data_IF_960667911671
#
_entry.id   IF_960667911671
#
_cell.length_a   1.000
_cell.length_b   1.000
_cell.length_c   1.000
_cell.angle_alpha   90.00
_cell.angle_beta   90.00
_cell.angle_gamma   90.00
#
_symmetry.space_group_name_H-M   'P 1'
#
loop_
_entity.id
_entity.type
_entity.pdbx_description
1 polymer ?
#
# COMPACT_ATOMS: atom_id res chain seq x y z
N UNK A 1 -19.49 -9.11 25.48
CA UNK A 1 -18.28 -8.90 26.57
C UNK A 1 -17.29 -8.16 26.52
N UNK A 2 -16.56 -7.20 27.52
CA UNK A 2 -15.54 -6.62 27.25
C UNK A 2 -14.30 -7.40 26.83
N UNK A 3 -13.70 -7.12 26.04
CA UNK A 3 -12.31 -7.52 25.06
C UNK A 3 -11.71 -7.27 26.41
N UNK A 4 -11.04 -8.29 27.49
CA UNK A 4 -9.47 -7.75 28.29
C UNK A 4 -8.46 -7.53 27.21
N UNK A 5 -8.31 -6.12 27.80
CA UNK A 5 -6.86 -5.96 27.61
C UNK A 5 -5.48 -6.61 27.38
N UNK A 6 -5.03 -7.08 26.60
CA UNK A 6 -3.51 -8.17 26.87
C UNK A 6 -2.80 -6.92 27.85
N UNK A 7 -2.15 -8.01 28.30
CA UNK A 7 -0.87 -7.27 29.68
C UNK A 7 0.24 -7.85 28.54
N UNK A 8 0.65 -8.11 27.84
CA UNK A 8 1.93 -8.77 27.14
C UNK A 8 1.78 -8.88 25.67
N UNK A 9 2.74 -8.49 24.87
CA UNK A 9 3.07 -8.42 23.28
C UNK A 9 2.69 -10.18 23.43
N UNK A 10 3.13 -10.92 23.95
CA UNK A 10 2.93 -12.53 23.74
C UNK A 10 1.44 -12.73 23.61
N UNK A 11 0.83 -12.39 25.06
CA UNK A 11 -0.58 -12.03 24.98
C UNK A 11 -1.34 -11.49 23.81
N UNK A 12 -1.27 -10.43 23.18
CA UNK A 12 -1.75 -9.34 22.29
C UNK A 12 -1.64 -10.46 21.18
N UNK A 13 -0.70 -11.14 20.62
CA UNK A 13 -0.13 -11.94 19.55
C UNK A 13 -1.22 -13.11 19.47
N UNK A 14 -1.24 -13.83 20.93
CA UNK A 14 -2.24 -14.53 20.81
C UNK A 14 -3.76 -14.80 21.04
N UNK A 15 -4.14 -13.27 20.93
CA UNK A 15 -5.35 -12.99 20.75
C UNK A 15 -5.64 -12.87 19.21
N UNK A 16 -4.80 -12.08 18.83
CA UNK A 16 -4.44 -12.01 17.26
C UNK A 16 -4.77 -13.50 16.32
N UNK A 17 -4.06 -14.13 16.87
CA UNK A 17 -4.04 -15.69 16.40
C UNK A 17 -5.16 -16.36 16.36
N UNK A 18 -5.49 -16.31 17.63
CA UNK A 18 -6.99 -17.52 17.51
C UNK A 18 -8.29 -16.60 17.07
N UNK A 19 -8.40 -14.76 17.25
CA UNK A 19 -9.28 -14.12 16.28
C UNK A 19 -8.84 -15.02 14.70
N UNK A 20 -7.74 -14.87 14.05
CA UNK A 20 -7.42 -14.89 12.82
C UNK A 20 -7.90 -16.75 12.30
N UNK A 21 -7.58 -17.59 13.34
CA UNK A 21 -8.19 -19.18 13.40
C UNK A 21 -9.58 -18.95 12.92
N UNK A 22 -10.40 -18.42 14.60
CA UNK A 22 -11.71 -18.42 14.01
C UNK A 22 -12.39 -17.89 13.08
N UNK A 23 -11.68 -17.00 12.59
CA UNK A 23 -12.32 -16.34 11.01
C UNK A 23 -12.15 -17.24 9.72
N UNK A 24 -10.74 -17.95 9.73
CA UNK A 24 -10.45 -19.20 8.80
C UNK A 24 -11.29 -20.09 8.88
N UNK A 25 -11.74 -20.74 9.82
CA UNK A 25 -12.76 -21.82 10.27
C UNK A 25 -13.69 -21.46 9.91
N UNK A 26 -14.25 -20.34 10.25
CA UNK A 26 -15.68 -20.00 10.07
C UNK A 26 -15.94 -20.05 8.54
N UNK A 27 -17.33 -20.58 8.35
CA UNK A 27 -17.86 -20.76 6.99
C UNK A 27 -18.40 -19.44 6.45
N UNK A 28 -17.81 -18.55 5.64
CA UNK A 28 -17.88 -16.86 6.15
C UNK A 28 -19.16 -16.99 4.87
N UNK A 29 -19.71 -18.46 3.93
CA UNK A 29 -20.98 -18.13 3.07
C UNK A 29 -22.30 -18.15 3.87
N UNK A 30 -21.98 -18.48 4.86
CA UNK A 30 -23.37 -18.65 6.04
C UNK A 30 -23.77 -17.10 6.78
N UNK A 31 -22.78 -16.48 6.12
CA UNK A 31 -22.88 -14.81 6.64
C UNK A 31 -23.99 -14.21 5.47
N UNK A 32 -24.62 -13.39 6.10
CA UNK A 32 -25.73 -12.49 5.26
C UNK A 32 -24.67 -10.99 4.54
N UNK A 33 -25.11 -10.89 3.39
CA UNK A 33 -23.61 -9.56 2.65
C UNK A 33 -23.77 -8.67 3.61
N UNK A 34 -24.34 -8.06 4.41
CA UNK A 34 -24.13 -7.10 5.52
C UNK A 34 -22.98 -7.39 6.02
N UNK A 35 -23.25 -8.75 7.17
CA UNK A 35 -22.00 -9.45 7.80
C UNK A 35 -20.64 -9.42 7.01
N UNK A 36 -20.72 -9.94 5.88
CA UNK A 36 -19.39 -10.10 5.06
C UNK A 36 -18.78 -8.65 5.26
N UNK A 37 -19.48 -7.55 4.56
CA UNK A 37 -19.18 -6.12 5.03
C UNK A 37 -18.36 -5.38 5.79
N UNK A 38 -19.27 -5.66 6.94
CA UNK A 38 -18.76 -5.30 8.44
C UNK A 38 -17.32 -6.09 8.58
N UNK A 39 -17.49 -7.81 8.06
CA UNK A 39 -16.08 -8.39 8.57
C UNK A 39 -14.59 -7.67 7.59
N UNK A 40 -15.51 -7.28 6.06
CA UNK A 40 -13.63 -6.93 5.56
C UNK A 40 -14.11 -5.33 5.80
N UNK A 41 -14.24 -4.50 6.07
CA UNK A 41 -14.30 -3.26 6.92
C UNK A 41 -13.37 -3.61 8.56
N UNK A 42 -13.90 -4.09 9.17
CA UNK A 42 -13.10 -4.47 10.47
C UNK A 42 -11.79 -5.20 9.93
N UNK A 43 -11.08 -5.91 9.08
CA UNK A 43 -10.45 -6.32 8.83
C UNK A 43 -9.56 -5.73 7.67
N UNK A 44 -10.25 -4.81 7.43
CA UNK A 44 -9.51 -3.31 6.55
C UNK A 44 -8.61 -2.31 7.93
N UNK A 45 -9.44 -2.37 8.50
CA UNK A 45 -9.17 -1.22 9.99
C UNK A 45 -7.84 -2.16 10.53
N UNK A 46 -8.14 -3.37 10.99
CA UNK A 46 -6.94 -4.49 11.64
C UNK A 46 -5.78 -4.33 10.91
N UNK A 47 -5.93 -4.09 9.17
CA UNK A 47 -4.63 -4.00 8.16
C UNK A 47 -3.99 -2.89 8.84
N UNK A 48 -4.45 -1.63 8.80
CA UNK A 48 -4.35 -0.84 9.34
C UNK A 48 -2.97 -0.73 10.31
N UNK A 49 -3.52 -0.72 11.43
CA UNK A 49 -2.89 -1.24 12.81
C UNK A 49 -1.76 -2.19 12.62
N UNK A 50 -2.03 -3.41 12.13
CA UNK A 50 -0.79 -4.55 11.85
C UNK A 50 0.49 -3.97 11.26
N UNK A 51 0.07 -2.78 9.92
CA UNK A 51 0.78 -1.90 9.48
C UNK A 51 1.82 -1.65 9.97
N UNK A 52 1.25 -0.49 10.45
CA UNK A 52 1.96 0.15 11.99
C UNK A 52 2.82 -0.26 12.86
N UNK A 53 2.24 -1.65 13.47
CA UNK A 53 2.91 -2.21 14.34
C UNK A 53 3.59 -2.97 13.91
N UNK A 54 3.49 -3.47 12.64
CA UNK A 54 4.69 -4.19 11.75
C UNK A 54 5.89 -3.44 11.77
N UNK A 55 6.20 -1.63 11.04
CA UNK A 55 6.75 -1.17 10.64
C UNK A 55 7.42 -0.50 12.51
N UNK A 56 6.80 -0.74 13.43
CA UNK A 56 7.48 -0.02 14.21
C UNK A 56 8.37 -1.23 15.18
N UNK A 57 7.86 -2.55 14.64
CA UNK A 57 8.73 -3.83 15.43
C UNK A 57 10.11 -4.08 14.12
N UNK A 58 9.88 -3.68 13.00
CA UNK A 58 10.96 -4.05 12.08
C UNK A 58 12.47 -3.10 12.80
N UNK A 59 11.69 -1.44 12.81
CA UNK A 59 12.33 -0.62 13.51
C UNK A 59 12.97 -0.76 14.73
N UNK A 60 12.43 -1.26 15.66
CA UNK A 60 12.80 -1.17 17.10
C UNK A 60 13.56 -3.32 17.05
N UNK A 61 13.44 -3.41 16.22
CA UNK A 61 14.31 -4.70 16.29
C UNK A 61 15.82 -3.99 15.43
N UNK A 62 15.62 -3.73 14.59
CA UNK A 62 16.87 -3.25 13.87
C UNK A 62 17.65 -2.21 14.83
N UNK A 63 17.12 -1.57 15.36
CA UNK A 63 18.05 -0.22 15.94
C UNK A 63 18.67 -1.41 17.60
N UNK A 64 17.98 -2.36 17.76
CA UNK A 64 18.17 -3.22 18.91
C UNK A 64 19.59 -4.66 18.07
N UNK A 65 20.00 -4.15 16.91
CA UNK A 65 20.82 -5.00 16.82
C UNK A 65 20.65 -6.69 16.57
N UNK A 66 19.28 -6.57 16.49
CA UNK A 66 18.47 -7.67 16.50
C UNK A 66 19.00 -9.06 15.03
N UNK A 67 18.89 -8.04 13.62
CA UNK A 67 19.34 -9.00 13.10
C UNK A 67 20.94 -9.61 13.32
N UNK A 68 21.75 -8.94 13.31
CA UNK A 68 23.60 -9.16 13.51
C UNK A 68 23.52 -9.80 14.76
N UNK A 69 22.48 -9.79 15.91
CA UNK A 69 23.05 -11.11 16.92
C UNK A 69 22.28 -12.32 16.73
N UNK A 70 21.32 -12.45 15.50
CA UNK A 70 21.01 -13.80 14.76
C UNK A 70 21.95 -14.02 14.02
N UNK A 71 23.00 -13.06 13.17
CA UNK A 71 23.78 -13.49 12.08
C UNK A 71 23.29 -13.23 10.65
N UNK A 72 22.67 -12.19 10.94
CA UNK A 72 22.25 -11.63 9.24
C UNK A 72 22.46 -10.44 9.16
N UNK A 73 22.74 -9.79 8.06
CA UNK A 73 23.30 -8.45 7.98
C UNK A 73 22.16 -7.15 8.25
N UNK A 74 21.42 -7.59 7.91
CA UNK A 74 19.89 -6.40 8.02
C UNK A 74 18.72 -7.33 7.67
N UNK A 75 17.75 -6.36 8.33
CA UNK A 75 16.06 -6.84 9.05
C UNK A 75 15.59 -7.50 7.71
N UNK A 76 16.06 -6.90 6.13
CA UNK A 76 15.57 -7.77 5.04
C UNK A 76 15.80 -9.19 4.66
N UNK A 77 17.47 -9.43 5.18
CA UNK A 77 17.94 -10.66 5.08
C UNK A 77 17.22 -11.93 6.36
N UNK A 78 17.63 -11.46 7.30
CA UNK A 78 16.14 -11.68 8.76
C UNK A 78 14.97 -12.09 8.38
N UNK A 79 14.03 -11.17 7.76
CA UNK A 79 13.16 -11.72 7.43
C UNK A 79 12.50 -12.38 6.43
N UNK A 80 13.64 -12.34 5.34
CA UNK A 80 13.08 -13.37 4.07
C UNK A 80 13.65 -14.80 4.97
N UNK A 81 14.74 -15.06 5.82
CA UNK A 81 15.46 -16.14 6.41
C UNK A 81 14.21 -16.85 7.50
N UNK A 82 13.68 -15.86 8.43
CA UNK A 82 13.09 -16.42 9.62
C UNK A 82 11.82 -16.36 9.40
N UNK A 83 11.21 -15.76 8.51
CA UNK A 83 9.58 -15.60 8.02
C UNK A 83 9.14 -15.76 6.79
N UNK A 84 10.27 -16.33 6.25
CA UNK A 84 10.32 -17.30 4.71
C UNK A 84 9.37 -16.81 3.89
N UNK A 85 9.29 -15.43 4.29
CA UNK A 85 8.71 -14.36 2.77
C UNK A 85 9.46 -13.99 1.72
N UNK A 86 8.86 -13.35 0.83
CA UNK A 86 9.95 -13.09 -0.47
C UNK A 86 10.68 -11.94 -0.28
N UNK A 87 11.47 -12.21 -1.22
CA UNK A 87 12.54 -10.91 -1.08
C UNK A 87 11.56 -9.44 -1.37
N UNK A 88 10.84 -9.59 -2.07
CA UNK A 88 9.76 -8.16 -2.70
C UNK A 88 9.33 -7.86 -0.87
N UNK A 89 8.47 -8.81 -0.35
CA UNK A 89 7.71 -8.70 0.91
C UNK A 89 8.95 -7.98 1.98
N UNK A 90 10.24 -8.26 2.13
CA UNK A 90 11.44 -8.33 3.20
C UNK A 90 11.43 -6.78 2.62
N UNK A 91 11.48 -6.10 1.61
CA UNK A 91 11.96 -4.81 0.54
C UNK A 91 10.41 -4.04 1.34
N UNK A 92 9.59 -4.63 1.21
CA UNK A 92 8.21 -3.97 1.69
C UNK A 92 7.87 -3.85 2.72
N UNK A 93 8.39 -4.76 3.42
CA UNK A 93 8.15 -4.25 5.24
C UNK A 93 9.32 -3.22 5.68
N UNK A 94 10.65 -2.81 4.87
CA UNK A 94 11.55 -2.59 5.66
C UNK A 94 11.56 -1.18 4.81
N UNK A 95 10.87 -0.74 3.69
CA UNK A 95 10.02 0.17 2.87
C UNK A 95 8.89 0.99 4.23
N UNK A 96 8.03 -0.07 4.38
CA UNK A 96 6.99 0.89 5.46
C UNK A 96 7.65 1.01 6.88
N UNK A 97 8.88 0.46 7.30
CA UNK A 97 9.44 0.93 8.30
C UNK A 97 10.08 2.51 8.01
N UNK A 98 10.58 2.34 6.87
CA UNK A 98 11.53 4.30 6.62
C UNK A 98 10.51 5.09 6.48
N UNK A 99 9.80 4.64 5.64
CA UNK A 99 8.22 5.72 5.25
C UNK A 99 7.78 5.97 6.32
N UNK A 100 7.17 4.91 7.50
CA UNK A 100 6.49 5.04 9.05
C UNK A 100 7.58 6.30 9.92
N UNK A 101 9.01 6.30 9.79
CA UNK A 101 9.66 6.92 10.37
C UNK A 101 10.28 8.50 9.83
N UNK A 102 9.39 8.64 8.81
CA UNK A 102 9.51 9.99 8.02
C UNK A 102 8.75 10.82 7.91
N UNK A 103 7.55 9.65 8.45
CA UNK A 103 5.98 10.21 8.45
C UNK A 103 4.90 9.73 9.55
N UNK A 104 5.75 10.45 11.00
CA UNK A 104 4.68 10.07 11.99
C UNK A 104 3.50 10.20 12.47
N UNK A 105 3.04 10.97 11.19
CA UNK A 105 1.51 11.66 11.74
C UNK A 105 0.43 10.23 10.76
N UNK A 106 0.84 9.96 9.53
CA UNK A 106 0.69 8.54 8.97
C UNK A 106 0.81 7.32 10.07
N UNK A 107 1.66 7.44 10.19
CA UNK A 107 2.04 6.14 11.35
C UNK A 107 1.07 6.15 12.17
N UNK A 108 0.88 7.07 12.97
CA UNK A 108 -0.57 7.89 14.03
C UNK A 108 -1.99 7.47 13.42
N UNK A 109 -2.12 7.66 12.12
CA UNK A 109 -3.26 7.78 11.46
C UNK A 109 -3.41 6.03 11.25
N UNK A 110 -2.47 5.40 10.98
CA UNK A 110 -2.61 4.13 10.87
C UNK A 110 -2.66 3.23 11.66
N UNK A 111 -2.52 3.66 13.02
CA UNK A 111 -2.79 3.35 14.34
C UNK A 111 -3.50 3.28 14.62
N UNK A 112 -4.53 4.61 14.43
CA UNK A 112 -5.57 4.87 14.74
C UNK A 112 -6.67 4.67 14.08
N UNK A 113 -6.70 3.87 12.82
CA UNK A 113 -7.37 3.35 11.85
C UNK A 113 -8.18 4.29 10.93
N UNK A 114 -7.60 5.32 11.61
CA UNK A 114 -8.04 6.40 10.10
C UNK A 114 -7.54 6.80 8.77
N UNK A 115 -6.75 5.62 7.87
CA UNK A 115 -6.10 5.70 7.00
C UNK A 115 -6.11 4.06 6.73
N UNK A 116 -5.96 3.71 5.17
CA UNK A 116 -5.61 2.46 4.46
C UNK A 116 -4.44 2.49 4.41
N UNK A 117 -3.65 1.58 4.80
CA UNK A 117 -2.16 1.51 4.09
C UNK A 117 -1.65 1.68 2.60
N UNK A 118 -2.76 1.59 1.60
CA UNK A 118 -2.79 2.09 0.57
C UNK A 118 -2.85 3.80 0.41
N UNK A 119 -3.57 4.52 0.98
CA UNK A 119 -3.53 5.94 0.92
C UNK A 119 -2.36 6.25 1.72
N UNK A 120 -2.09 5.72 2.54
CA UNK A 120 -0.48 5.95 3.50
C UNK A 120 -0.04 6.15 2.85
N UNK A 121 0.52 5.29 1.42
CA UNK A 121 1.23 4.99 0.75
C UNK A 121 1.52 5.83 -0.21
N UNK A 122 0.16 6.43 -0.85
CA UNK A 122 0.35 7.26 -1.72
C UNK A 122 0.66 8.74 -1.01
N UNK A 123 0.01 9.15 0.17
CA UNK A 123 0.27 10.65 0.16
C UNK A 123 2.03 10.48 1.07
N UNK A 124 2.38 9.66 1.52
CA UNK A 124 3.67 9.74 2.15
C UNK A 124 4.53 9.65 0.46
N UNK A 125 4.46 9.40 -0.78
CA UNK A 125 4.92 9.15 -2.14
C UNK A 125 4.84 10.60 -2.62
N UNK A 126 3.47 11.35 -2.11
CA UNK A 126 3.49 12.85 -2.71
C UNK A 126 4.36 13.97 -1.80
N UNK A 127 3.76 13.24 -0.42
CA UNK A 127 4.59 14.32 0.45
C UNK A 127 6.17 14.30 0.65
N UNK A 128 6.20 13.40 0.21
CA UNK A 128 8.16 12.58 0.56
C UNK A 128 8.90 13.30 -0.52
N UNK A 129 8.38 14.24 -1.01
CA UNK A 129 9.34 15.10 -2.07
C UNK A 129 9.33 16.76 -0.99
N UNK A 130 8.58 17.12 -0.47
CA UNK A 130 9.11 18.23 0.54
C UNK A 130 9.59 17.68 1.08
N UNK A 131 10.23 19.18 1.97
CA UNK A 131 11.36 19.34 2.76
C UNK A 131 10.74 19.03 3.94
N UNK A 132 11.46 18.45 4.93
CA UNK A 132 11.60 17.66 5.71
C UNK A 132 10.94 18.24 7.21
N UNK A 133 10.97 19.23 7.64
CA UNK A 133 10.52 20.55 8.09
C UNK A 133 8.43 20.62 7.86
N UNK A 134 8.11 20.39 6.29
CA UNK A 134 6.59 20.92 5.53
C UNK A 134 6.00 19.03 6.05
N UNK A 135 6.67 18.14 5.61
CA UNK A 135 6.17 16.75 5.61
C UNK A 135 5.74 16.28 7.34
N UNK A 136 5.39 16.68 8.16
CA UNK A 136 4.02 16.44 9.47
C UNK A 136 2.97 17.61 8.98
N UNK A 137 2.87 18.73 8.56
CA UNK A 137 2.17 19.34 8.21
C UNK A 137 1.58 19.16 7.23
N UNK A 138 1.77 18.72 5.91
CA UNK A 138 0.88 18.63 5.02
C UNK A 138 0.20 17.02 4.63
N UNK A 139 1.02 16.04 5.43
CA UNK A 139 0.61 14.77 6.30
C UNK A 139 -0.64 15.21 6.89
N UNK A 140 -0.49 15.86 8.04
CA UNK A 140 -1.67 16.09 9.07
C UNK A 140 -3.34 16.62 7.53
N UNK A 141 -2.77 17.78 6.62
CA UNK A 141 -3.40 18.82 6.36
C UNK A 141 -4.36 17.13 4.94
N UNK A 142 -3.66 16.24 4.73
CA UNK A 142 -4.01 15.15 3.88
C UNK A 142 -5.07 14.48 4.76
N UNK A 143 -4.74 13.62 5.82
CA UNK A 143 -4.97 12.91 6.69
C UNK A 143 -6.70 13.72 7.07
N UNK A 144 -6.58 14.96 7.88
CA UNK A 144 -7.74 15.35 7.98
C UNK A 144 -9.59 15.50 6.70
N UNK A 145 -8.39 15.63 5.31
CA UNK A 145 -9.35 15.90 4.37
C UNK A 145 -9.93 14.51 3.88
N UNK A 146 -8.86 13.50 4.06
CA UNK A 146 -8.85 12.37 3.57
C UNK A 146 -10.21 11.88 4.54
N UNK A 147 -10.11 11.87 5.85
CA UNK A 147 -11.08 11.52 7.22
C UNK A 147 -12.32 12.14 7.06
N UNK A 148 -12.56 13.55 6.70
CA UNK A 148 -13.97 14.33 6.51
C UNK A 148 -14.90 13.56 5.75
N UNK A 149 -14.50 12.47 5.03
CA UNK A 149 -15.05 11.69 3.98
C UNK A 149 -16.11 12.91 2.73
N UNK A 150 -15.74 12.28 1.77
CA UNK A 150 -16.26 12.99 0.45
C UNK A 150 -14.81 13.25 -0.77
N UNK A 151 -13.70 13.38 0.14
CA UNK A 151 -12.79 13.20 -0.99
C UNK A 151 -12.22 12.63 -1.38
N UNK A 152 -11.67 11.66 -2.77
CA UNK A 152 -11.37 10.99 -3.01
C UNK A 152 -9.64 10.88 -3.11
N UNK A 153 -9.05 9.86 -3.80
CA UNK A 153 -7.54 9.37 -3.55
C UNK A 153 -7.36 10.75 -5.08
N UNK A 154 -8.13 11.33 -6.02
CA UNK A 154 -7.66 12.41 -6.44
C UNK A 154 -7.80 13.78 -6.28
N UNK A 155 -8.67 13.71 -4.94
CA UNK A 155 -8.71 15.34 -4.61
C UNK A 155 -7.65 15.22 -3.67
N UNK A 156 -7.13 14.55 -3.12
CA UNK A 156 -5.98 13.95 -2.38
C UNK A 156 -5.10 14.54 -2.98
N UNK A 157 -4.33 13.90 -4.21
CA UNK A 157 -3.00 14.13 -4.91
C UNK A 157 -3.47 15.32 -5.50
N UNK A 158 -4.42 16.05 -6.02
CA UNK A 158 -4.70 17.61 -6.19
C UNK A 158 -4.24 18.58 -4.92
N UNK A 159 -4.74 18.15 -4.04
CA UNK A 159 -4.31 18.89 -2.68
C UNK A 159 -2.93 18.95 -2.31
N UNK A 160 -2.00 17.65 -2.28
CA UNK A 160 -1.07 17.46 -2.59
C UNK A 160 -0.19 18.26 -3.41
N UNK A 161 -0.60 18.02 -4.68
CA UNK A 161 0.35 18.97 -5.66
C UNK A 161 -0.14 20.18 -5.49
N UNK A 162 -0.78 21.15 -4.90
CA UNK A 162 -0.84 22.42 -4.45
C UNK A 162 -0.08 22.61 -3.18
N UNK A 163 0.00 21.73 -2.39
CA UNK A 163 0.81 22.35 -1.10
C UNK A 163 2.48 22.05 -1.74
N UNK A 164 2.81 20.82 -2.82
CA UNK A 164 3.98 21.02 -3.13
C UNK A 164 4.21 22.35 -3.79
N UNK A 165 3.66 23.24 -4.69
CA UNK A 165 3.60 24.09 -5.29
C UNK A 165 3.68 25.40 -4.65
N UNK A 166 3.21 25.27 -3.58
CA UNK A 166 3.03 26.11 -3.02
C UNK A 166 4.16 26.10 -1.64
N UNK A 167 4.83 25.17 -1.25
CA UNK A 167 5.89 25.01 -0.38
C UNK A 167 7.52 25.59 -1.14
N UNK A 168 7.44 24.36 -2.30
CA UNK A 168 9.21 24.19 -3.37
C UNK A 168 8.72 25.57 -4.05
N UNK A 169 7.52 25.75 -4.48
CA UNK A 169 7.37 27.06 -5.95
C UNK A 169 7.17 26.59 -7.00
N UNK A 170 7.23 26.82 -8.20
CA UNK A 170 7.32 26.52 -9.58
C UNK A 170 8.38 26.10 -10.21
N UNK A 171 8.78 24.74 -10.28
CA UNK A 171 9.89 24.25 -10.08
C UNK A 171 10.45 25.03 -11.35
N UNK A 172 11.64 26.04 -11.52
CA UNK A 172 12.30 27.08 -12.41
C UNK A 172 13.19 25.45 -12.92
N UNK A 173 13.16 24.84 -12.88
CA UNK A 173 14.52 24.02 -13.29
C UNK A 173 13.74 22.80 -13.90
N UNK A 174 14.38 22.76 -15.19
CA UNK A 174 13.94 21.33 -16.04
C UNK A 174 14.77 20.24 -15.26
N UNK A 175 15.66 20.25 -14.36
CA UNK A 175 16.18 19.21 -14.00
C UNK A 175 15.51 18.38 -13.24
N UNK A 176 14.34 18.84 -12.94
CA UNK A 176 13.59 17.72 -11.73
C UNK A 176 13.12 16.15 -12.37
N UNK A 177 13.50 16.42 -13.63
CA UNK A 177 13.30 14.65 -14.09
C UNK A 177 14.84 13.65 -14.11
N UNK A 178 15.77 14.36 -13.74
CA UNK A 178 17.40 13.80 -13.49
C UNK A 178 16.64 12.40 -12.96
N UNK A 179 15.40 12.01 -12.39
CA UNK A 179 15.30 10.81 -12.14
C UNK A 179 14.22 9.75 -13.42
N UNK A 180 13.94 10.41 -14.34
CA UNK A 180 13.18 9.74 -15.58
C UNK A 180 14.13 8.23 -15.81
N UNK A 181 13.28 7.42 -15.49
CA UNK A 181 13.61 5.77 -15.91
C UNK A 181 12.68 5.38 -16.21
N UNK A 182 12.91 4.39 -17.36
CA UNK A 182 11.84 3.04 -17.70
C UNK A 182 12.76 1.53 -17.96
N UNK A 183 11.72 0.79 -17.41
CA UNK A 183 12.28 -0.50 -17.05
C UNK A 183 11.24 -0.98 -18.03
N UNK A 184 11.67 -2.51 -18.76
CA UNK A 184 11.10 -3.33 -19.22
C UNK A 184 11.57 -4.89 -18.55
N UNK A 185 10.91 -5.10 -17.96
CA UNK A 185 10.87 -6.31 -17.18
C UNK A 185 10.42 -7.54 -17.97
N UNK A 186 10.83 -8.48 -18.73
CA UNK A 186 10.10 -9.40 -19.15
C UNK A 186 9.68 -10.84 -18.25
N UNK A 187 8.97 -11.06 -18.18
CA UNK A 187 8.15 -12.14 -17.39
C UNK A 187 8.23 -13.74 -17.96
N UNK A 188 7.96 -14.35 -17.07
CA UNK A 188 8.00 -15.70 -17.54
C UNK A 188 6.36 -15.97 -18.78
N UNK A 189 7.05 -16.70 -20.08
CA UNK A 189 6.30 -16.54 -21.06
C UNK A 189 6.55 -15.39 -22.31
N UNK A 190 7.22 -14.32 -22.01
CA UNK A 190 7.40 -13.51 -22.58
C UNK A 190 6.82 -11.94 -22.54
N UNK A 191 5.95 -12.19 -21.59
CA UNK A 191 5.35 -11.15 -21.36
C UNK A 191 6.11 -9.85 -20.63
N UNK A 192 6.18 -8.17 -21.37
CA UNK A 192 6.49 -7.51 -20.45
C UNK A 192 5.95 -6.99 -19.30
N UNK A 193 6.69 -6.26 -18.47
CA UNK A 193 5.99 -5.57 -17.19
C UNK A 193 6.88 -4.46 -17.41
N UNK A 194 5.92 -2.83 -17.73
CA UNK A 194 6.69 -2.06 -17.67
C UNK A 194 6.72 -1.04 -16.20
N UNK A 195 7.73 -0.29 -15.74
CA UNK A 195 7.74 0.25 -14.51
C UNK A 195 8.59 1.67 -14.93
N UNK A 196 8.56 2.73 -14.20
CA UNK A 196 9.42 3.74 -14.29
C UNK A 196 8.62 5.40 -14.01
N UNK A 197 9.01 6.07 -13.63
CA UNK A 197 8.54 7.58 -13.99
C UNK A 197 8.96 8.35 -15.16
N UNK A 198 7.67 8.53 -15.06
CA UNK A 198 7.52 9.50 -16.28
C UNK A 198 7.59 11.00 -16.43
N UNK A 199 8.09 12.23 -17.03
CA UNK A 199 7.47 13.26 -17.11
C UNK A 199 6.16 13.71 -17.73
N UNK A 200 5.30 14.54 -16.81
CA UNK A 200 4.03 14.85 -17.08
C UNK A 200 3.51 14.45 -19.03
N UNK A 201 4.56 15.06 -19.84
CA UNK A 201 4.97 15.17 -21.00
C UNK A 201 4.97 13.61 -21.48
N UNK A 202 5.46 12.91 -21.16
CA UNK A 202 5.63 11.73 -21.43
C UNK A 202 4.66 10.81 -20.72
N UNK A 203 3.79 11.20 -19.70
CA UNK A 203 2.70 10.30 -19.11
C UNK A 203 1.72 10.54 -19.92
N UNK A 204 1.31 11.88 -20.16
CA UNK A 204 0.07 12.43 -21.30
C UNK A 204 0.18 11.51 -22.56
N UNK A 205 1.72 11.19 -23.43
CA UNK A 205 1.49 10.67 -24.69
C UNK A 205 1.55 8.91 -24.29
N UNK A 206 1.93 8.99 -23.60
CA UNK A 206 1.94 7.17 -23.43
C UNK A 206 0.52 6.73 -22.78
N UNK A 207 -0.06 8.02 -22.21
CA UNK A 207 -1.76 7.26 -21.90
C UNK A 207 -2.55 7.14 -23.05
N UNK A 208 -1.98 8.76 -24.27
CA UNK A 208 -3.20 8.68 -25.04
C UNK A 208 -2.67 7.61 -26.38
N UNK A 209 -1.56 7.17 -26.05
CA UNK A 209 -1.01 5.76 -26.44
C UNK A 209 -1.33 4.66 -26.62
N UNK A 210 -1.61 4.61 -24.93
CA UNK A 210 -2.85 3.18 -24.72
C UNK A 210 -4.13 3.60 -25.14
N UNK A 211 -4.38 4.24 -24.91
CA UNK A 211 -6.11 4.69 -25.13
C UNK A 211 -6.74 4.36 -26.57
N UNK A 212 -5.42 4.83 -27.65
CA UNK A 212 -5.44 4.47 -28.78
C UNK A 212 -5.75 3.35 -29.42
N UNK A 213 -4.94 2.18 -28.37
CA UNK A 213 -4.25 0.86 -28.53
C UNK A 213 -5.64 0.63 -28.52
N UNK A 214 -5.77 0.31 -27.16
CA UNK A 214 -7.21 0.08 -26.42
C UNK A 214 -8.03 0.49 -26.92
N UNK A 215 -8.63 1.27 -27.98
CA UNK A 215 -9.84 1.03 -28.85
C UNK A 215 -9.35 0.74 -29.82
N UNK A 216 -8.32 0.26 -30.29
CA UNK A 216 -8.30 -0.72 -31.46
C UNK A 216 -8.59 -2.15 -31.28
N UNK A 217 -8.95 -2.94 -29.93
CA UNK A 217 -9.36 -4.18 -29.41
C UNK A 217 -10.86 -4.06 -28.74
N UNK A 218 -11.74 -3.92 -29.99
CA UNK A 218 -13.08 -4.13 -29.73
C UNK A 218 -13.06 -5.97 -28.98
N UNK A 219 -13.97 -6.18 -28.12
CA UNK A 219 -13.80 -7.52 -27.93
C UNK A 219 -14.30 -8.25 -28.74
N UNK A 220 -13.97 -9.49 -29.78
CA UNK A 220 -14.41 -10.38 -30.32
C UNK A 220 -15.04 -10.95 -29.03
N UNK A 221 -16.69 -10.71 -29.18
CA UNK A 221 -17.60 -11.62 -29.01
C UNK A 221 -17.68 -13.06 -29.25
N UNK A 222 -16.82 -13.81 -28.12
CA UNK A 222 -16.72 -15.29 -28.01
C UNK A 222 -18.92 -15.78 -28.24
N UNK A 223 -18.88 -16.10 -29.55
CA UNK A 223 -20.35 -16.50 -29.89
C UNK A 223 -20.23 -18.16 -29.41
N UNK A 224 -20.19 -18.30 -28.34
CA UNK A 224 -21.06 -19.80 -27.94
C UNK A 224 -22.09 -20.68 -28.82
N UNK A 225 -21.25 -21.49 -29.76
CA UNK A 225 -22.28 -22.16 -30.47
C UNK A 225 -23.24 -23.08 -29.63
N UNK A 226 -24.25 -23.25 -29.96
CA UNK A 226 -24.76 -23.98 -29.43
C UNK A 226 -24.74 -25.22 -29.79
N UNK A 227 -24.51 -26.09 -28.59
CA UNK A 227 -24.45 -27.86 -28.93
C UNK A 227 -25.91 -28.40 -29.19
N UNK A 228 -25.50 -29.09 -30.24
CA UNK A 228 -26.66 -29.58 -30.74
C UNK A 228 -27.25 -30.97 -29.83
N UNK A 229 -28.46 -30.95 -29.77
CA UNK A 229 -28.92 -31.81 -28.68
C UNK A 229 -29.36 -33.19 -29.54
N UNK A 230 -28.35 -34.00 -29.68
CA UNK A 230 -28.94 -35.44 -30.22
C UNK A 230 -29.90 -36.56 -30.25
N UNK A 231 -30.62 -36.06 -30.23
CA UNK A 231 -32.26 -36.91 -30.19
C UNK A 231 -32.00 -38.37 -30.43
N UNK A 232 -31.78 -39.76 -29.30
CA UNK A 232 -32.09 -40.76 -29.47
C UNK A 232 -32.67 -41.64 -28.24
#
# INVERSE_FOLDING_TARGET
>A
MPVRTPSSAAEALSVLDAGLDYLNATDVTLLGAAAQGECLRALGRANAKFTAAHAALVRAFDAAGGPEADGYPTPRAWLTARTRITKGAANEAVKWERTLARHPKLAAGLAAEEISPSWAAKIAAWNGRLPEAEIDGADEILLQVGQAGGADLADLAALAQEIYERTVGPDDDDDSFGGRALWLDATFGGAGKVNGNLTPGCTAALQALMDALGKSRAPKTCVRKPSATMTR
#
